data_IF_091558708626
#
_entry.id   IF_091558708626
#
_cell.length_a   1.000
_cell.length_b   1.000
_cell.length_c   1.000
_cell.angle_alpha   90.00
_cell.angle_beta   90.00
_cell.angle_gamma   90.00
#
_symmetry.space_group_name_H-M   'P 1'
#
loop_
_entity.id
_entity.type
_entity.pdbx_description
1 polymer ?
#
# COMPACT_ATOMS: atom_id res chain seq x y z
N UNK A 1 -6.57 12.92 -9.15
CA UNK A 1 -5.09 13.49 -9.05
C UNK A 1 -4.44 12.63 -7.19
N UNK A 2 -3.87 11.51 -7.52
CA UNK A 2 -3.12 11.18 -6.59
C UNK A 2 -2.65 11.59 -5.03
N UNK A 3 -2.98 11.69 -3.93
CA UNK A 3 -2.53 12.29 -3.02
C UNK A 3 -1.39 11.60 -1.99
N UNK A 4 -0.44 12.34 -1.61
CA UNK A 4 0.09 10.98 -0.52
C UNK A 4 0.44 11.75 0.93
N UNK A 5 0.04 11.30 1.72
CA UNK A 5 0.02 11.73 3.20
C UNK A 5 1.56 11.27 3.62
N UNK A 6 2.40 12.12 3.88
CA UNK A 6 3.80 12.12 4.22
C UNK A 6 4.28 11.64 5.77
N UNK A 7 3.91 10.30 5.99
CA UNK A 7 4.04 10.38 7.91
C UNK A 7 5.02 9.35 7.89
N UNK A 8 5.60 8.85 8.93
CA UNK A 8 7.25 8.31 9.17
C UNK A 8 7.91 9.30 11.04
N UNK A 9 8.54 9.44 10.90
CA UNK A 9 9.49 9.36 12.04
C UNK A 9 10.14 11.20 11.62
N UNK A 10 9.71 12.00 12.63
CA UNK A 10 10.34 13.64 12.43
C UNK A 10 10.98 14.39 13.51
N UNK A 11 11.51 12.96 14.14
CA UNK A 11 12.47 13.79 15.49
C UNK A 11 13.32 15.04 15.29
N UNK A 12 13.85 15.34 16.37
CA UNK A 12 14.68 16.87 16.56
C UNK A 12 15.75 16.08 15.45
N UNK A 13 15.67 17.24 14.64
CA UNK A 13 17.11 17.23 13.46
C UNK A 13 16.65 16.16 12.22
N UNK A 14 16.08 15.98 11.80
CA UNK A 14 15.06 15.29 11.01
C UNK A 14 15.27 16.24 9.96
N UNK A 15 15.58 15.84 8.24
CA UNK A 15 15.55 16.50 7.33
C UNK A 15 15.40 16.01 5.91
N UNK A 16 14.48 14.63 6.18
CA UNK A 16 14.13 13.74 4.91
C UNK A 16 13.13 14.38 4.21
N UNK A 17 11.80 14.96 4.99
CA UNK A 17 11.32 15.45 4.64
C UNK A 17 11.10 16.45 3.53
N UNK A 18 11.98 17.81 4.05
CA UNK A 18 12.36 18.64 3.15
C UNK A 18 13.24 18.05 1.98
N UNK A 19 13.90 17.47 2.19
CA UNK A 19 14.41 16.58 1.03
C UNK A 19 13.70 15.85 -0.07
N UNK A 20 12.82 15.09 0.32
CA UNK A 20 11.76 14.50 -0.38
C UNK A 20 10.75 15.69 -1.01
N UNK A 21 9.93 16.32 -0.59
CA UNK A 21 9.26 17.69 -0.98
C UNK A 21 10.03 18.01 -2.30
N UNK A 22 11.04 18.70 -1.87
CA UNK A 22 11.84 19.11 -3.42
C UNK A 22 11.90 18.51 -4.85
N UNK A 23 11.68 17.37 -4.58
CA UNK A 23 11.47 16.11 -5.49
C UNK A 23 9.78 15.74 -6.26
N UNK A 24 9.54 16.05 -5.02
CA UNK A 24 7.81 15.40 -5.34
C UNK A 24 7.37 16.49 -6.46
N UNK A 25 6.81 15.68 -7.17
CA UNK A 25 5.43 16.31 -8.56
C UNK A 25 3.82 16.30 -8.31
N UNK A 26 3.84 15.29 -7.24
CA UNK A 26 2.57 14.55 -6.94
C UNK A 26 1.94 15.78 -6.10
N UNK A 27 0.90 15.63 -5.09
CA UNK A 27 0.26 16.26 -4.52
C UNK A 27 0.24 15.68 -3.09
N UNK A 28 0.59 16.55 -2.18
CA UNK A 28 0.75 15.69 -0.49
C UNK A 28 0.50 16.50 0.06
N UNK A 29 0.32 15.46 1.48
CA UNK A 29 -0.42 16.16 3.35
C UNK A 29 1.02 15.77 4.24
N UNK A 30 1.25 17.07 4.82
CA UNK A 30 1.79 16.57 6.10
C UNK A 30 1.19 16.68 7.05
N UNK A 31 1.51 15.30 8.14
CA UNK A 31 0.75 15.43 9.05
C UNK A 31 1.18 16.25 9.95
N UNK A 32 0.15 17.34 10.31
CA UNK A 32 -0.28 17.77 11.62
C UNK A 32 1.09 17.73 12.77
N UNK A 33 1.68 18.84 13.12
CA UNK A 33 2.38 17.76 14.58
C UNK A 33 1.18 17.73 15.82
N UNK A 34 1.81 15.71 15.62
CA UNK A 34 1.35 14.81 16.63
C UNK A 34 1.66 15.70 17.76
N UNK A 35 0.86 15.92 18.86
CA UNK A 35 0.53 15.50 20.11
C UNK A 35 -0.15 15.10 20.39
N UNK A 36 0.47 13.98 21.56
CA UNK A 36 0.45 12.79 21.96
C UNK A 36 -1.32 13.02 22.65
N UNK A 37 -1.86 13.62 23.37
CA UNK A 37 -3.05 13.25 24.01
C UNK A 37 -4.16 13.16 22.84
N UNK A 38 -5.39 12.41 22.77
CA UNK A 38 -6.72 12.18 22.07
C UNK A 38 -7.17 13.88 21.91
N UNK A 39 -6.71 14.19 21.20
CA UNK A 39 -6.74 15.72 20.79
C UNK A 39 -7.47 15.77 19.61
N UNK A 40 -8.08 16.47 18.82
CA UNK A 40 -8.36 17.39 18.03
C UNK A 40 -7.76 16.96 16.59
N UNK A 41 -6.08 17.50 17.06
CA UNK A 41 -4.89 17.65 16.04
C UNK A 41 -4.96 15.47 15.38
N UNK A 42 -4.77 14.76 16.59
CA UNK A 42 -4.69 13.21 16.14
C UNK A 42 -5.58 13.18 15.01
N UNK A 43 -6.83 12.88 15.51
CA UNK A 43 -8.27 13.06 14.55
C UNK A 43 -7.87 13.42 13.18
N UNK A 44 -7.81 15.30 12.99
CA UNK A 44 -7.27 15.46 12.08
C UNK A 44 -6.31 14.87 11.03
N UNK A 45 -5.37 14.48 11.69
CA UNK A 45 -3.88 13.95 11.17
C UNK A 45 -4.25 12.27 10.46
N UNK A 46 -5.41 11.68 11.30
CA UNK A 46 -5.93 10.47 11.10
C UNK A 46 -7.15 10.94 9.72
N UNK A 47 -7.70 11.75 10.10
CA UNK A 47 -8.68 12.04 9.02
C UNK A 47 -7.52 12.60 7.74
N UNK A 48 -6.67 13.03 7.76
CA UNK A 48 -6.24 13.87 6.51
C UNK A 48 -5.34 12.44 5.53
N UNK A 49 -4.82 11.30 7.01
CA UNK A 49 -4.29 9.83 6.14
C UNK A 49 -5.16 9.25 5.37
N UNK A 50 -6.35 9.40 5.84
CA UNK A 50 -7.48 8.31 5.44
C UNK A 50 -8.06 9.00 3.65
N UNK A 51 -7.93 10.12 3.91
CA UNK A 51 -8.15 11.06 2.45
C UNK A 51 -7.35 10.97 1.33
N UNK A 52 -6.00 10.75 1.66
CA UNK A 52 -4.88 10.23 0.78
C UNK A 52 -4.82 8.94 0.02
N UNK A 53 -4.34 8.30 -1.15
CA UNK A 53 -4.54 7.40 -1.83
C UNK A 53 -3.37 6.45 -1.79
N UNK A 54 -1.98 7.53 -1.20
CA UNK A 54 -0.91 6.55 -0.49
C UNK A 54 -0.80 7.18 1.13
N UNK A 55 -0.37 6.21 2.00
CA UNK A 55 0.06 5.86 3.21
C UNK A 55 2.09 6.15 3.29
N UNK A 56 2.39 6.99 3.35
CA UNK A 56 4.14 7.25 3.19
C UNK A 56 4.61 7.02 4.64
N UNK A 57 5.56 5.91 4.89
CA UNK A 57 5.99 6.03 5.89
C UNK A 57 7.75 5.76 6.15
N UNK A 58 7.79 6.48 6.53
CA UNK A 58 9.33 6.70 6.19
C UNK A 58 10.07 6.53 7.88
N UNK A 59 11.08 5.43 8.12
CA UNK A 59 11.84 5.41 9.12
C UNK A 59 13.47 6.45 9.38
N UNK A 60 14.08 6.85 10.27
CA UNK A 60 15.08 7.28 10.28
C UNK A 60 15.31 7.29 11.66
N UNK A 61 17.49 7.13 11.45
CA UNK A 61 17.40 7.25 13.11
C UNK A 61 17.32 8.48 13.77
N UNK A 62 16.50 9.28 13.73
CA UNK A 62 16.14 10.35 14.33
C UNK A 62 14.61 9.89 14.90
N UNK A 63 14.25 9.00 14.38
CA UNK A 63 12.82 8.50 14.89
C UNK A 63 13.22 8.12 16.58
N UNK A 64 12.56 8.75 17.66
CA UNK A 64 12.65 8.23 18.97
C UNK A 64 11.39 7.77 19.44
N UNK A 65 10.11 7.85 18.48
CA UNK A 65 8.69 6.95 19.03
C UNK A 65 8.51 5.78 18.03
N UNK A 66 8.22 4.88 19.32
CA UNK A 66 7.58 3.80 18.59
C UNK A 66 6.05 3.50 18.08
N UNK A 67 5.40 4.42 18.32
CA UNK A 67 4.22 4.87 17.78
C UNK A 67 4.47 5.33 16.04
N UNK A 68 5.15 5.71 15.40
CA UNK A 68 5.33 5.41 13.92
C UNK A 68 5.23 3.72 13.15
N UNK A 69 5.98 2.80 14.49
CA UNK A 69 6.03 1.29 13.68
C UNK A 69 5.09 1.16 13.93
N UNK A 70 3.91 1.56 15.44
CA UNK A 70 3.06 0.46 15.70
C UNK A 70 2.00 1.07 14.32
N UNK A 71 1.81 2.15 14.09
CA UNK A 71 1.20 2.67 13.12
C UNK A 71 1.30 2.48 11.76
N UNK A 72 2.50 2.26 11.14
CA UNK A 72 2.66 1.29 9.99
C UNK A 72 2.25 0.12 10.02
N UNK A 73 2.30 -0.57 11.41
CA UNK A 73 2.25 -2.03 10.91
C UNK A 73 0.73 -2.00 11.25
N UNK A 74 -0.35 -1.13 11.72
CA UNK A 74 -1.71 -0.89 12.07
C UNK A 74 -2.02 -0.81 10.69
N UNK A 75 -1.64 0.14 10.01
CA UNK A 75 -2.15 0.19 8.69
C UNK A 75 -1.56 -0.21 7.38
N UNK A 76 -0.85 -0.97 7.49
CA UNK A 76 -0.25 -2.02 6.70
C UNK A 76 -1.61 -3.44 6.41
N UNK A 77 -1.84 -3.90 7.51
CA UNK A 77 -3.12 -4.56 7.90
C UNK A 77 -4.34 -4.01 7.44
N UNK A 78 -4.89 -3.19 7.39
CA UNK A 78 -6.09 -2.29 7.03
C UNK A 78 -6.09 -1.96 6.00
N UNK A 79 -5.05 -1.37 5.50
CA UNK A 79 -4.85 -0.43 4.27
C UNK A 79 -3.63 -1.31 3.45
N UNK A 80 -3.51 -2.27 3.21
CA UNK A 80 -2.11 -2.94 2.69
C UNK A 80 -1.62 -2.23 1.40
N UNK A 81 -2.81 -2.18 0.15
CA UNK A 81 -2.20 -1.42 -0.81
C UNK A 81 -2.16 0.16 -0.66
N UNK A 82 -2.14 0.77 0.32
CA UNK A 82 -2.17 2.05 0.31
C UNK A 82 -0.98 2.65 1.23
N UNK A 83 -0.08 1.52 1.56
CA UNK A 83 0.65 2.11 2.90
C UNK A 83 2.13 1.53 1.67
N UNK A 84 3.07 2.85 1.74
CA UNK A 84 4.08 2.66 0.94
C UNK A 84 5.18 2.46 2.15
N UNK A 85 6.17 2.17 2.44
CA UNK A 85 6.93 2.00 3.35
C UNK A 85 9.16 2.29 3.15
N UNK A 86 9.33 2.98 3.57
CA UNK A 86 11.26 2.91 3.42
C UNK A 86 11.71 3.45 5.05
N UNK A 87 13.22 3.27 4.67
CA UNK A 87 13.65 3.48 5.85
C UNK A 87 15.32 3.90 5.19
N UNK A 88 15.88 5.08 6.07
CA UNK A 88 17.03 5.72 5.64
C UNK A 88 18.13 5.83 6.27
N UNK A 89 19.25 4.88 6.31
CA UNK A 89 20.03 4.81 7.46
C UNK A 89 20.62 5.81 7.74
N UNK A 90 20.87 6.67 7.10
CA UNK A 90 21.25 8.09 7.40
C UNK A 90 20.24 9.30 7.78
N UNK A 91 19.73 10.13 8.88
CA UNK A 91 19.17 11.81 8.47
C UNK A 91 19.34 12.40 9.86
N UNK A 92 20.11 13.70 9.50
CA UNK A 92 20.01 14.42 10.88
C UNK A 92 21.35 14.52 11.57
N UNK A 93 22.49 13.96 10.42
CA UNK A 93 23.88 13.64 11.37
C UNK A 93 23.99 12.47 12.07
N UNK A 94 22.65 11.36 12.47
CA UNK A 94 22.52 10.04 12.74
C UNK A 94 22.67 9.17 11.89
N UNK A 95 22.90 8.02 12.80
CA UNK A 95 22.98 6.39 11.65
C UNK A 95 22.66 5.65 12.46
N UNK A 96 21.83 4.70 11.83
CA UNK A 96 21.15 3.44 12.35
C UNK A 96 22.56 2.44 12.30
N UNK A 97 22.51 2.08 13.67
CA UNK A 97 23.70 0.63 14.40
C UNK A 97 22.84 -0.88 13.62
N UNK A 98 24.20 -1.69 13.19
CA UNK A 98 23.96 -2.53 12.62
C UNK A 98 22.76 -3.78 13.02
N UNK A 99 22.42 -3.60 14.56
CA UNK A 99 21.28 -4.47 15.29
C UNK A 99 20.00 -3.48 15.32
N UNK A 100 20.07 -2.13 15.04
CA UNK A 100 18.37 -1.49 14.27
C UNK A 100 18.22 -1.98 13.08
N UNK A 101 19.52 -1.79 12.03
CA UNK A 101 18.78 -2.28 10.53
C UNK A 101 18.13 -3.98 10.37
N UNK A 102 18.91 -4.49 11.42
CA UNK A 102 18.30 -5.90 10.84
C UNK A 102 16.99 -6.09 11.63
N UNK A 103 16.51 -5.46 12.88
CA UNK A 103 15.41 -5.34 13.06
C UNK A 103 14.28 -4.36 12.50
N UNK A 104 14.96 -3.72 11.74
CA UNK A 104 14.17 -2.85 10.59
C UNK A 104 13.45 -2.93 9.08
N UNK A 105 14.56 -4.41 9.00
CA UNK A 105 14.64 -5.26 7.82
C UNK A 105 13.63 -6.04 7.99
N UNK A 106 13.49 -6.67 9.50
CA UNK A 106 12.01 -7.54 10.07
C UNK A 106 10.49 -6.53 10.03
N UNK A 107 11.17 -5.49 10.30
CA UNK A 107 9.59 -4.50 9.91
C UNK A 107 9.00 -4.70 8.51
N UNK A 108 10.28 -4.36 7.73
CA UNK A 108 9.83 -4.04 6.22
C UNK A 108 9.42 -5.23 5.57
N UNK A 109 9.65 -6.36 5.73
CA UNK A 109 9.58 -7.99 5.62
C UNK A 109 8.09 -8.00 6.08
N UNK A 110 7.65 -7.82 7.29
CA UNK A 110 6.25 -7.95 7.82
C UNK A 110 5.17 -7.09 7.27
N UNK A 111 5.68 -5.57 6.60
CA UNK A 111 4.62 -5.08 6.01
C UNK A 111 4.56 -5.81 4.70
N UNK A 112 5.71 -5.95 3.98
CA UNK A 112 5.48 -6.75 2.87
C UNK A 112 4.56 -7.95 3.21
N UNK A 113 4.28 -8.69 4.37
CA UNK A 113 3.75 -9.74 4.15
C UNK A 113 1.94 -9.36 4.18
N UNK A 114 1.61 -8.40 4.53
CA UNK A 114 0.91 -7.42 5.07
C UNK A 114 -0.17 -6.96 3.69
N UNK A 115 0.88 -6.92 2.51
CA UNK A 115 0.87 -6.41 1.46
C UNK A 115 1.06 -4.73 1.41
N UNK A 116 1.60 -4.44 2.47
CA UNK A 116 2.15 -2.77 2.35
C UNK A 116 3.38 -2.82 1.08
N UNK A 117 4.11 -1.65 0.26
CA UNK A 117 4.96 -1.71 -0.33
C UNK A 117 6.30 -1.49 -0.12
N UNK A 118 7.44 -2.10 0.42
CA UNK A 118 8.72 -1.59 1.03
C UNK A 118 9.36 -0.98 -0.07
N UNK A 119 9.82 0.18 0.14
CA UNK A 119 10.84 0.52 -1.47
C UNK A 119 12.54 0.79 -0.75
N UNK A 120 13.38 0.93 -1.29
CA UNK A 120 14.86 0.82 -1.23
C UNK A 120 15.16 2.72 -0.39
N UNK A 121 16.31 2.44 0.54
CA UNK A 121 16.74 3.09 1.43
C UNK A 121 17.03 4.53 0.88
N UNK A 122 16.43 5.22 -0.25
CA UNK A 122 16.83 6.60 -0.46
C UNK A 122 15.82 7.39 -0.81
N UNK A 123 16.14 8.58 -0.57
CA UNK A 123 14.99 9.49 -0.88
C UNK A 123 14.92 9.68 -2.86
N UNK A 124 15.56 9.09 -3.62
CA UNK A 124 15.59 9.45 -5.34
C UNK A 124 14.44 8.48 -5.03
N UNK A 125 15.03 7.17 -4.58
CA UNK A 125 13.68 5.83 -4.82
C UNK A 125 12.42 6.04 -4.53
N UNK A 126 12.13 6.46 -2.98
CA UNK A 126 10.68 7.23 -2.85
C UNK A 126 10.18 8.15 -4.03
N UNK A 127 10.93 9.18 -4.01
CA UNK A 127 10.77 10.33 -4.98
C UNK A 127 10.11 9.70 -6.42
N UNK A 128 10.53 9.21 -6.93
CA UNK A 128 10.57 8.47 -7.91
C UNK A 128 9.63 7.03 -8.04
N UNK A 129 8.92 6.33 -6.73
CA UNK A 129 7.87 5.73 -6.77
C UNK A 129 6.80 6.64 -6.75
N UNK A 130 6.84 7.80 -5.54
CA UNK A 130 5.30 8.33 -5.47
C UNK A 130 5.48 9.29 -7.01
N UNK A 131 6.40 9.90 -7.90
CA UNK A 131 6.26 10.63 -9.02
C UNK A 131 5.56 9.49 -9.98
N UNK A 132 5.98 8.12 -9.68
CA UNK A 132 5.19 7.26 -11.04
C UNK A 132 4.22 7.43 -10.66
N UNK A 133 3.58 7.72 -9.40
CA UNK A 133 2.02 7.23 -9.44
C UNK A 133 1.15 8.95 -9.76
N UNK A 134 1.73 10.06 -9.91
CA UNK A 134 1.57 10.90 -10.43
C UNK A 134 1.52 11.02 -11.98
N UNK A 135 0.13 10.76 -12.50
CA UNK A 135 -0.11 11.10 -14.05
C UNK A 135 -0.15 12.52 -14.31
N UNK A 136 0.78 12.69 -14.69
CA UNK A 136 1.03 14.17 -15.48
C UNK A 136 -0.36 13.76 -15.91
N UNK A 137 -1.40 14.32 -15.87
CA UNK A 137 -2.78 14.31 -16.78
C UNK A 137 -2.36 15.34 -18.57
N UNK A 138 -2.68 14.74 -19.17
CA UNK A 138 -2.41 15.55 -20.50
C UNK A 138 -3.51 16.58 -20.44
N UNK A 139 -4.39 16.27 -19.43
CA UNK A 139 -5.35 17.60 -19.12
C UNK A 139 -4.44 18.55 -18.93
N UNK A 140 -4.21 19.58 -19.34
CA UNK A 140 -3.98 20.98 -19.09
C UNK A 140 -5.16 21.47 -19.01
N UNK A 141 -5.81 22.37 -18.22
CA UNK A 141 -7.08 22.71 -17.46
C UNK A 141 -7.39 24.20 -18.43
N UNK A 142 -6.11 24.67 -18.27
CA UNK A 142 -5.85 25.99 -19.18
C UNK A 142 -6.49 25.53 -20.98
N UNK A 143 -6.37 24.42 -21.44
CA UNK A 143 -6.82 24.34 -22.68
C UNK A 143 -8.29 23.91 -23.13
N UNK A 144 -8.98 24.78 -23.69
CA UNK A 144 -10.26 24.83 -23.39
C UNK A 144 -10.21 24.71 -25.06
N UNK A 145 -11.63 23.82 -25.58
CA UNK A 145 -11.72 23.42 -26.92
C UNK A 145 -13.34 24.48 -27.23
N UNK A 146 -12.81 24.76 -28.58
CA UNK A 146 -14.47 25.76 -28.84
C UNK A 146 -15.19 24.28 -29.83
N UNK A 147 -16.43 24.09 -29.48
CA UNK A 147 -17.15 23.23 -30.37
C UNK A 147 -18.03 23.65 -31.53
N UNK A 148 -17.40 25.35 -31.99
CA UNK A 148 -17.82 25.74 -33.00
C UNK A 148 -17.18 24.89 -34.24
N UNK A 149 -18.47 24.27 -34.93
CA UNK A 149 -17.82 24.22 -36.45
C UNK A 149 -17.73 25.26 -37.38
N UNK A 150 -16.91 25.05 -37.84
CA UNK A 150 -16.43 26.65 -39.02
C UNK A 150 -14.80 26.43 -39.83
N UNK A 151 -15.22 26.56 -40.52
CA UNK A 151 -13.53 26.46 -41.68
C UNK A 151 -12.96 27.68 -41.30
N UNK A 152 -11.60 27.32 -40.73
CA UNK A 152 -10.75 27.96 -39.93
C UNK A 152 -10.56 28.37 -38.78
N UNK A 153 -9.80 29.10 -38.41
CA UNK A 153 -9.59 29.69 -36.88
C UNK A 153 -11.15 30.47 -35.89
N UNK A 154 -11.18 29.93 -35.02
CA UNK A 154 -12.07 30.44 -34.18
C UNK A 154 -11.10 31.61 -33.47
N UNK A 155 -11.72 32.79 -33.88
CA UNK A 155 -11.46 33.90 -33.06
C UNK A 155 -12.23 34.82 -32.09
N UNK A 156 -11.89 34.80 -30.64
CA UNK A 156 -12.95 35.14 -29.99
C UNK A 156 -12.18 36.78 -28.90
N UNK A 157 -12.65 37.70 -28.89
CA UNK A 157 -11.89 38.73 -27.58
C UNK A 157 -12.66 38.62 -26.54
N UNK A 158 -11.81 39.12 -25.31
CA UNK A 158 -12.79 38.38 -24.28
C UNK A 158 -11.97 40.42 -23.34
N UNK A 159 -12.47 41.30 -23.36
CA UNK A 159 -12.08 42.94 -22.86
C UNK A 159 -10.78 42.97 -23.79
N UNK A 160 -10.02 42.92 -23.40
CA UNK A 160 -8.31 43.07 -24.19
C UNK A 160 -7.66 42.34 -24.36
N UNK A 161 -8.33 40.72 -24.44
CA UNK A 161 -7.47 39.86 -25.13
C UNK A 161 -8.37 39.10 -26.11
N UNK A 162 -7.50 38.65 -26.96
CA UNK A 162 -8.29 37.83 -27.62
C UNK A 162 -7.05 36.70 -27.73
N UNK A 163 -8.58 35.83 -28.12
CA UNK A 163 -8.07 34.08 -28.32
C UNK A 163 -8.29 33.61 -29.30
N UNK A 164 -7.28 32.74 -29.75
CA UNK A 164 -7.33 32.22 -31.08
C UNK A 164 -7.46 30.42 -31.31
N UNK A 165 -8.24 29.93 -31.40
CA UNK A 165 -9.07 28.83 -31.19
C UNK A 165 -8.48 27.98 -32.25
N UNK A 166 -7.85 27.56 -32.94
CA UNK A 166 -6.82 26.67 -33.78
C UNK A 166 -7.08 25.02 -33.82
N UNK A 167 -6.90 24.18 -35.00
CA UNK A 167 -7.03 22.65 -34.80
C UNK A 167 -5.47 22.07 -34.46
N UNK A 168 -6.03 21.37 -33.56
CA UNK A 168 -4.14 20.29 -32.49
C UNK A 168 -4.41 19.00 -34.29
N UNK A 169 -3.57 18.53 -33.75
CA UNK A 169 -3.26 17.12 -33.94
C UNK A 169 -4.41 16.04 -34.76
N UNK A 170 -5.20 16.32 -33.50
CA UNK A 170 -6.09 15.23 -33.58
C UNK A 170 -7.68 16.25 -33.93
N UNK A 171 -7.52 17.22 -34.63
CA UNK A 171 -8.05 17.90 -35.28
C UNK A 171 -9.40 18.26 -34.45
N UNK A 172 -9.02 18.63 -33.20
CA UNK A 172 -9.92 19.67 -31.99
C UNK A 172 -9.66 20.97 -32.23
N UNK A 173 -10.76 22.05 -32.29
CA UNK A 173 -10.13 23.40 -32.65
C UNK A 173 -10.41 23.85 -31.30
N UNK A 174 -9.03 24.03 -30.72
CA UNK A 174 -8.11 24.44 -28.75
C UNK A 174 -7.73 25.88 -28.85
N UNK A 175 -7.86 26.33 -27.81
CA UNK A 175 -6.91 27.36 -27.28
C UNK A 175 -6.61 27.54 -25.89
N UNK A 176 -5.05 27.65 -25.49
CA UNK A 176 -4.86 27.93 -24.21
C UNK A 176 -4.81 29.15 -23.56
N UNK A 177 -5.99 29.06 -22.27
CA UNK A 177 -6.63 30.07 -21.88
C UNK A 177 -5.86 30.41 -20.52
N UNK A 178 -5.31 31.08 -20.12
CA UNK A 178 -4.39 31.43 -18.90
C UNK A 178 -5.07 31.99 -17.88
N UNK A 179 -6.02 32.84 -18.39
CA UNK A 179 -7.17 33.48 -17.16
C UNK A 179 -7.75 32.79 -16.62
N UNK A 180 -7.91 32.13 -15.71
CA UNK A 180 -9.11 31.71 -14.88
C UNK A 180 -10.34 32.38 -14.93
N UNK A 181 -10.43 33.72 -14.78
CA UNK A 181 -11.55 34.35 -15.17
C UNK A 181 -12.05 34.43 -16.48
N UNK A 182 -11.40 34.02 -17.89
CA UNK A 182 -11.95 34.14 -19.13
C UNK A 182 -12.37 32.76 -19.31
N UNK A 183 -11.61 31.53 -18.90
CA UNK A 183 -12.09 30.33 -18.73
C UNK A 183 -13.01 30.07 -18.54
N UNK A 184 -13.41 30.58 -16.61
CA UNK A 184 -15.12 30.64 -16.20
C UNK A 184 -15.94 31.29 -17.10
N UNK A 185 -15.72 32.17 -17.85
CA UNK A 185 -16.65 32.53 -18.47
C UNK A 185 -16.80 31.58 -19.78
N UNK A 186 -15.74 31.26 -20.23
CA UNK A 186 -15.81 30.23 -21.19
C UNK A 186 -16.76 29.03 -21.49
N UNK A 187 -16.80 28.29 -20.36
CA UNK A 187 -16.98 27.11 -19.76
C UNK A 187 -18.40 27.12 -19.27
N UNK A 188 -18.88 28.84 -19.23
CA UNK A 188 -20.43 28.74 -18.97
C UNK A 188 -21.02 28.78 -19.88
N UNK A 189 -20.57 28.92 -21.36
CA UNK A 189 -20.90 28.75 -22.76
C UNK A 189 -21.24 27.21 -23.35
N UNK A 190 -22.48 27.10 -23.72
CA UNK A 190 -22.66 25.49 -24.52
C UNK A 190 -21.53 25.25 -25.37
N UNK A 191 -20.69 26.55 -26.25
CA UNK A 191 -19.77 25.97 -27.62
C UNK A 191 -18.40 25.79 -26.86
N UNK A 192 -17.93 25.59 -25.96
CA UNK A 192 -16.88 25.45 -25.38
C UNK A 192 -17.04 24.47 -23.90
N UNK A 193 -15.73 23.40 -24.18
CA UNK A 193 -15.08 22.94 -22.91
C UNK A 193 -13.90 22.70 -22.71
N UNK A 194 -14.00 22.09 -21.40
CA UNK A 194 -12.18 21.97 -20.88
C UNK A 194 -12.07 20.55 -22.34
N UNK A 195 -11.14 21.19 -22.64
CA UNK A 195 -9.70 19.82 -23.83
C UNK A 195 -9.78 18.80 -22.88
N UNK A 196 -9.72 17.35 -23.23
CA UNK A 196 -9.29 16.37 -23.12
C UNK A 196 -8.58 15.82 -23.88
N UNK A 197 -7.42 15.30 -24.27
CA UNK A 197 -6.77 14.30 -25.22
C UNK A 197 -7.42 13.32 -24.92
N UNK A 198 -7.96 12.82 -26.15
CA UNK A 198 -9.01 11.29 -26.32
C UNK A 198 -7.79 10.56 -25.91
N UNK A 199 -7.37 9.31 -24.81
CA UNK A 199 -6.57 8.37 -24.93
C UNK A 199 -6.73 8.03 -26.18
N UNK A 200 -5.82 7.79 -26.71
CA UNK A 200 -5.23 6.64 -27.95
C UNK A 200 -5.69 5.54 -27.66
N UNK A 201 -6.88 4.92 -28.57
CA UNK A 201 -7.30 3.40 -27.99
C UNK A 201 -6.33 2.71 -27.67
N UNK A 202 -6.80 2.10 -26.14
CA UNK A 202 -5.87 1.52 -25.34
C UNK A 202 -6.07 -0.38 -25.85
N UNK A 203 -4.98 -0.37 -26.22
CA UNK A 203 -4.86 -1.74 -27.15
C UNK A 203 -5.67 -2.82 -26.03
N UNK A 204 -6.59 -3.71 -26.66
CA UNK A 204 -7.19 -4.56 -26.11
C UNK A 204 -6.74 -5.43 -25.95
N UNK A 205 -6.15 -6.01 -24.40
CA UNK A 205 -5.38 -6.84 -24.44
C UNK A 205 -6.28 -7.89 -23.48
N UNK A 206 -6.43 -8.74 -24.61
CA UNK A 206 -7.63 -10.39 -24.39
C UNK A 206 -7.32 -11.10 -23.65
N UNK A 207 -7.21 -10.85 -22.60
CA UNK A 207 -6.54 -12.27 -21.50
C UNK A 207 -6.90 -13.52 -21.53
N UNK A 208 -5.91 -14.09 -22.04
CA UNK A 208 -5.88 -16.28 -22.36
C UNK A 208 -5.81 -16.48 -21.22
N UNK A 209 -6.58 -16.76 -19.75
CA UNK A 209 -5.86 -17.32 -18.49
C UNK A 209 -5.33 -18.82 -18.93
N UNK A 210 -5.56 -19.34 -19.65
CA UNK A 210 -5.00 -20.87 -19.98
C UNK A 210 -3.31 -20.89 -20.42
N UNK A 211 -3.26 -19.26 -21.59
CA UNK A 211 -2.06 -19.06 -22.14
C UNK A 211 -1.15 -19.06 -20.83
N UNK A 212 -1.82 -17.92 -19.53
CA UNK A 212 -0.85 -17.47 -18.66
C UNK A 212 -0.56 -18.95 -17.73
N UNK A 213 -1.31 -20.06 -17.47
CA UNK A 213 -1.25 -21.19 -16.90
C UNK A 213 -0.10 -21.88 -17.14
N UNK A 214 -0.07 -21.94 -18.45
CA UNK A 214 0.71 -22.75 -19.30
C UNK A 214 2.31 -22.11 -19.17
N UNK A 215 2.38 -21.08 -19.15
CA UNK A 215 3.89 -20.12 -19.20
C UNK A 215 4.39 -20.22 -17.71
N UNK A 216 3.42 -20.15 -16.99
CA UNK A 216 3.85 -19.90 -15.16
C UNK A 216 4.48 -21.32 -15.59
N UNK A 217 4.01 -22.83 -15.78
CA UNK A 217 4.23 -23.79 -15.33
C UNK A 217 6.00 -24.31 -15.66
N UNK A 218 6.17 -23.39 -17.11
CA UNK A 218 7.93 -23.88 -17.29
C UNK A 218 8.81 -22.96 -16.82
N UNK A 219 8.85 -21.87 -15.96
CA UNK A 219 9.56 -21.24 -15.41
C UNK A 219 10.67 -21.78 -14.15
N UNK A 220 11.79 -21.34 -14.58
CA UNK A 220 13.02 -21.57 -13.86
C UNK A 220 12.87 -20.80 -12.57
N UNK A 221 13.65 -20.99 -11.19
CA UNK A 221 13.23 -20.23 -9.73
C UNK A 221 13.38 -18.65 -10.21
N UNK A 222 14.93 -18.80 -11.04
CA UNK A 222 15.11 -16.69 -11.24
C UNK A 222 14.55 -16.13 -11.75
N UNK A 223 13.36 -16.70 -13.37
CA UNK A 223 12.59 -16.13 -13.77
C UNK A 223 11.06 -15.95 -13.37
N UNK A 224 10.99 -16.82 -12.00
CA UNK A 224 9.74 -16.82 -11.56
C UNK A 224 9.64 -15.26 -10.86
N UNK A 225 10.51 -15.17 -10.06
CA UNK A 225 10.63 -13.79 -9.23
C UNK A 225 10.52 -12.50 -10.24
N UNK A 226 11.07 -12.77 -11.58
CA UNK A 226 10.75 -11.46 -12.19
C UNK A 226 9.49 -11.72 -12.58
N UNK A 227 9.00 -12.92 -13.04
CA UNK A 227 7.72 -12.99 -13.38
C UNK A 227 6.62 -12.94 -12.42
N UNK A 228 6.65 -13.06 -11.12
CA UNK A 228 5.58 -12.63 -10.24
C UNK A 228 5.78 -11.24 -10.03
N UNK A 229 6.60 -10.62 -9.75
CA UNK A 229 6.98 -9.24 -9.91
C UNK A 229 6.24 -8.57 -11.20
N UNK A 230 6.14 -9.18 -12.43
CA UNK A 230 5.46 -8.27 -13.32
C UNK A 230 4.00 -8.79 -13.70
N UNK A 231 3.41 -9.55 -12.30
CA UNK A 231 2.56 -10.71 -12.26
C UNK A 231 1.87 -10.32 -11.24
N UNK A 232 2.24 -9.10 -10.03
CA UNK A 232 1.59 -9.12 -9.18
C UNK A 232 0.43 -9.43 -8.61
N UNK A 233 -0.24 -7.98 -9.36
CA UNK A 233 -1.85 -8.11 -8.70
C UNK A 233 -2.80 -9.51 -9.65
N UNK A 234 -2.28 -9.99 -10.37
CA UNK A 234 -2.91 -11.40 -10.12
C UNK A 234 -2.68 -12.15 -9.14
N UNK A 235 -1.70 -12.35 -8.58
CA UNK A 235 -1.01 -12.99 -7.71
C UNK A 235 -2.19 -12.45 -6.59
N UNK A 236 -2.00 -11.13 -6.20
CA UNK A 236 -2.74 -10.51 -5.06
C UNK A 236 -4.43 -11.20 -5.26
N UNK A 237 -4.94 -10.66 -6.02
CA UNK A 237 -6.00 -11.53 -6.77
C UNK A 237 -6.45 -12.65 -6.70
N UNK A 238 -6.03 -13.89 -6.74
CA UNK A 238 -5.94 -15.46 -6.19
C UNK A 238 -6.02 -14.72 -4.93
N UNK A 239 -4.81 -14.42 -4.04
CA UNK A 239 -5.01 -14.45 -2.72
C UNK A 239 -6.07 -14.28 -2.09
N UNK A 240 -6.65 -13.35 -2.45
CA UNK A 240 -7.88 -12.89 -2.14
C UNK A 240 -8.87 -13.46 -1.78
N UNK A 241 -9.02 -14.30 -3.13
CA UNK A 241 -10.46 -15.52 -3.18
C UNK A 241 -9.96 -16.60 -2.27
N UNK A 242 -8.74 -17.14 -2.38
CA UNK A 242 -8.19 -18.13 -1.39
C UNK A 242 -8.85 -18.07 0.03
N UNK A 243 -8.23 -16.45 0.57
CA UNK A 243 -8.87 -16.47 2.01
C UNK A 243 -10.34 -16.14 2.21
N UNK A 244 -10.90 -15.91 1.20
CA UNK A 244 -12.83 -15.71 1.35
C UNK A 244 -12.82 -17.19 1.64
N UNK A 245 -12.78 -18.31 0.83
CA UNK A 245 -12.75 -19.51 1.07
C UNK A 245 -12.14 -20.19 2.62
N UNK A 246 -11.00 -19.62 2.49
CA UNK A 246 -10.68 -20.04 4.10
C UNK A 246 -11.54 -19.48 5.19
N UNK A 247 -11.89 -18.37 5.04
CA UNK A 247 -13.11 -17.60 5.94
C UNK A 247 -14.28 -18.30 6.05
N UNK A 248 -14.92 -18.69 5.13
CA UNK A 248 -16.21 -19.02 4.58
C UNK A 248 -16.23 -20.70 5.77
N UNK A 249 -15.12 -21.62 5.35
CA UNK A 249 -14.94 -22.63 6.20
C UNK A 249 -14.77 -22.41 7.77
N UNK A 250 -14.01 -21.80 7.95
CA UNK A 250 -13.57 -20.96 9.60
C UNK A 250 -15.05 -20.48 10.23
N UNK A 251 -15.80 -19.52 9.29
CA UNK A 251 -17.18 -19.69 9.83
C UNK A 251 -18.11 -20.86 10.55
N UNK A 252 -18.56 -22.07 9.47
CA UNK A 252 -18.93 -23.01 9.70
C UNK A 252 -18.18 -23.95 10.49
N UNK A 253 -17.13 -24.24 10.76
CA UNK A 253 -16.27 -25.00 11.77
C UNK A 253 -16.49 -24.31 13.25
N UNK A 254 -16.92 -22.94 13.65
CA UNK A 254 -17.03 -22.29 15.25
C UNK A 254 -18.33 -22.00 15.41
N UNK A 255 -19.39 -21.88 14.63
CA UNK A 255 -20.72 -21.59 14.77
C UNK A 255 -21.48 -20.59 16.25
N UNK A 256 -20.89 -21.00 17.00
CA UNK A 256 -21.20 -20.83 18.61
C UNK A 256 -20.28 -19.69 19.31
N UNK A 257 -18.84 -19.11 18.43
CA UNK A 257 -18.06 -17.67 18.79
C UNK A 257 -18.67 -16.81 17.64
N UNK A 258 -19.76 -16.16 18.70
CA UNK A 258 -20.38 -15.06 17.22
C UNK A 258 -19.07 -13.97 17.29
N UNK A 259 -18.16 -13.79 16.61
CA UNK A 259 -16.97 -13.23 16.27
C UNK A 259 -17.49 -13.05 15.06
N UNK A 260 -17.78 -11.98 14.16
CA UNK A 260 -17.69 -11.50 12.89
C UNK A 260 -16.27 -11.17 12.83
N UNK A 261 -15.59 -12.17 11.96
CA UNK A 261 -13.87 -11.73 10.74
C UNK A 261 -14.02 -9.49 10.47
N UNK A 262 -13.77 -9.57 10.61
CA UNK A 262 -13.65 -7.68 10.22
C UNK A 262 -13.83 -7.68 8.45
N UNK A 263 -15.11 -8.61 7.91
CA UNK A 263 -15.16 -8.39 6.54
C UNK A 263 -15.29 -6.76 6.14
N UNK A 264 -14.70 -5.97 6.00
CA UNK A 264 -15.09 -4.27 5.53
C UNK A 264 -15.97 -3.96 4.61
N UNK A 265 -17.20 -4.66 4.78
CA UNK A 265 -18.41 -3.65 4.46
C UNK A 265 -19.48 -4.00 5.40
N UNK A 266 -19.79 -3.08 5.94
CA UNK A 266 -21.50 -2.96 6.05
C UNK A 266 -21.98 -1.56 6.91
N UNK A 267 -22.08 -0.84 5.67
CA UNK A 267 -23.02 0.38 5.97
C UNK A 267 -24.74 0.24 6.10
N UNK A 268 -24.88 -0.07 7.20
CA UNK A 268 -26.33 0.45 8.17
C UNK A 268 -26.18 0.01 9.47
N UNK A 269 -26.87 1.94 9.62
CA UNK A 269 -27.04 1.55 11.17
C UNK A 269 -28.32 0.95 11.82
N UNK A 270 -27.86 0.36 12.79
CA UNK A 270 -28.90 0.62 14.23
C UNK A 270 -28.25 0.22 15.41
N UNK A 271 -28.72 0.94 16.35
CA UNK A 271 -27.62 0.76 17.61
C UNK A 271 -27.78 -0.59 18.70
N UNK A 272 -27.00 -0.48 19.47
CA UNK A 272 -26.84 -1.75 20.37
C UNK A 272 -25.81 -2.38 20.44
N UNK A 273 -24.59 -2.81 19.46
CA UNK A 273 -23.55 -3.29 19.72
C UNK A 273 -22.41 -2.61 20.21
N UNK A 274 -21.82 -2.93 21.84
CA UNK A 274 -20.81 -2.79 22.63
C UNK A 274 -19.48 -2.48 21.17
N UNK A 275 -18.78 -1.55 21.67
CA UNK A 275 -17.79 -1.27 19.96
C UNK A 275 -17.07 -2.34 20.27
N UNK A 276 -15.36 -3.13 19.41
CA UNK A 276 -14.88 -4.28 19.51
C UNK A 276 -14.30 -3.70 20.27
N UNK A 277 -13.87 -2.65 20.98
CA UNK A 277 -12.64 -2.32 21.80
C UNK A 277 -12.78 -2.77 23.21
N UNK A 278 -13.97 -3.04 24.11
CA UNK A 278 -13.96 -2.97 25.58
C UNK A 278 -13.93 -4.41 26.04
N UNK A 279 -14.07 -5.30 25.27
CA UNK A 279 -13.50 -7.08 26.28
C UNK A 279 -12.27 -7.01 26.32
N UNK A 280 -11.32 -6.33 25.09
CA UNK A 280 -10.33 -6.90 25.58
C UNK A 280 -8.86 -6.09 26.41
N UNK A 281 -9.73 -5.17 27.09
CA UNK A 281 -8.67 -3.93 28.01
C UNK A 281 -9.28 -4.43 29.59
N UNK A 282 -10.08 -5.68 29.49
CA UNK A 282 -10.15 -6.40 31.07
C UNK A 282 -9.48 -7.51 31.34
N UNK A 283 -9.00 -8.36 30.34
CA UNK A 283 -7.86 -9.05 30.20
C UNK A 283 -6.61 -9.40 31.22
N UNK A 284 -6.99 -10.57 32.33
CA UNK A 284 -5.68 -10.52 32.96
C UNK A 284 -4.59 -10.99 32.14
N UNK A 285 -3.31 -10.47 32.77
CA UNK A 285 -2.37 -11.28 32.17
C UNK A 285 -2.41 -12.80 31.42
N UNK A 286 -2.89 -13.56 32.27
CA UNK A 286 -3.31 -15.01 32.23
C UNK A 286 -3.85 -15.35 31.00
N UNK A 287 -5.33 -14.29 30.55
CA UNK A 287 -5.80 -14.58 30.17
C UNK A 287 -5.56 -14.05 28.63
N UNK A 288 -4.20 -13.52 28.38
CA UNK A 288 -3.63 -12.62 27.31
C UNK A 288 -2.57 -13.69 26.78
N UNK A 289 -2.06 -14.74 28.06
CA UNK A 289 -0.92 -15.69 27.32
C UNK A 289 -1.36 -16.72 27.13
N UNK A 290 -2.45 -16.58 27.62
CA UNK A 290 -3.47 -18.17 26.82
C UNK A 290 -4.35 -18.08 26.11
N UNK A 291 -4.98 -16.97 25.23
CA UNK A 291 -5.18 -16.50 23.62
C UNK A 291 -3.84 -16.46 22.90
N UNK A 292 -2.70 -15.52 23.77
CA UNK A 292 -1.16 -15.98 22.47
C UNK A 292 -1.26 -17.37 22.29
N UNK A 293 -1.00 -18.06 23.20
CA UNK A 293 -0.74 -19.36 23.02
C UNK A 293 -1.45 -20.68 22.05
N UNK A 294 -3.01 -20.17 22.49
CA UNK A 294 -4.14 -20.90 21.34
C UNK A 294 -3.70 -20.23 20.13
N UNK A 295 -3.13 -19.05 19.97
CA UNK A 295 -3.21 -17.89 18.53
C UNK A 295 -2.13 -18.81 17.85
N UNK A 296 -1.15 -19.31 18.48
CA UNK A 296 0.35 -19.46 17.85
C UNK A 296 -0.29 -21.17 17.47
N UNK A 297 -0.90 -22.10 18.48
CA UNK A 297 -0.96 -23.22 18.45
C UNK A 297 -2.22 -23.75 17.12
N UNK A 298 -3.35 -22.65 16.72
CA UNK A 298 -4.26 -22.40 15.48
C UNK A 298 -3.21 -22.24 14.33
N UNK A 299 -2.12 -21.15 14.73
CA UNK A 299 -1.36 -20.75 13.30
C UNK A 299 -1.07 -22.04 12.69
N UNK A 300 -0.05 -22.93 13.98
CA UNK A 300 0.69 -23.78 13.49
C UNK A 300 -0.29 -25.10 13.03
N UNK A 301 -1.03 -25.14 13.27
CA UNK A 301 -2.33 -25.89 12.70
C UNK A 301 -2.95 -25.57 11.24
N UNK A 302 -3.19 -24.59 10.82
CA UNK A 302 -3.75 -24.35 9.92
C UNK A 302 -2.17 -24.36 9.02
N UNK A 303 -0.98 -23.80 9.27
CA UNK A 303 0.01 -23.87 8.52
C UNK A 303 0.61 -25.72 8.26
N UNK A 304 0.01 -26.25 9.32
CA UNK A 304 0.26 -28.18 9.43
C UNK A 304 -0.63 -28.29 8.24
N UNK A 305 -2.08 -28.01 7.95
CA UNK A 305 -3.17 -27.91 7.08
C UNK A 305 -2.43 -27.72 5.41
N UNK A 306 -2.05 -26.38 5.67
CA UNK A 306 -1.73 -25.81 4.39
C UNK A 306 -0.56 -26.55 4.15
N UNK A 307 0.71 -26.96 4.53
CA UNK A 307 1.90 -28.15 4.24
C UNK A 307 1.51 -29.58 3.95
N UNK A 308 0.55 -30.32 4.46
CA UNK A 308 -0.13 -31.21 4.43
C UNK A 308 -1.38 -31.48 3.21
N UNK A 309 -1.21 -29.95 2.80
CA UNK A 309 -2.05 -29.92 1.41
C UNK A 309 -1.28 -29.63 0.08
N UNK A 310 0.15 -29.32 0.82
CA UNK A 310 1.29 -29.12 -0.19
C UNK A 310 1.96 -30.13 -0.23
N UNK A 311 1.68 -31.12 0.29
CA UNK A 311 2.84 -32.59 0.48
C UNK A 311 3.35 -32.56 -0.88
N UNK A 312 2.64 -32.34 -1.76
CA UNK A 312 2.84 -32.98 -3.51
C UNK A 312 4.12 -31.84 -3.76
N UNK A 313 4.59 -30.82 -3.18
CA UNK A 313 5.71 -29.89 -3.63
C UNK A 313 6.80 -30.25 -2.53
N UNK A 314 6.60 -30.97 -1.64
CA UNK A 314 7.49 -30.86 -0.58
C UNK A 314 8.24 -32.21 -0.73
N UNK A 315 8.17 -33.01 -1.68
CA UNK A 315 8.23 -34.50 -2.10
C UNK A 315 9.51 -34.37 -2.93
N UNK A 316 9.82 -33.21 -3.52
CA UNK A 316 11.27 -32.61 -4.49
C UNK A 316 12.02 -31.93 -3.67
N UNK A 317 11.94 -31.59 -2.49
CA UNK A 317 13.12 -31.16 -1.56
C UNK A 317 14.44 -32.00 -1.27
N UNK A 318 16.01 -31.86 -1.54
CA UNK A 318 17.03 -32.21 -1.60
C UNK A 318 16.94 -33.15 0.14
N UNK A 319 17.39 -34.40 0.28
CA UNK A 319 16.50 -35.03 1.35
C UNK A 319 17.57 -34.87 2.86
N UNK A 320 18.72 -34.12 2.79
CA UNK A 320 19.05 -33.31 4.05
C UNK A 320 18.64 -32.08 4.62
N UNK A 321 17.59 -31.60 3.68
CA UNK A 321 16.77 -30.31 4.37
C UNK A 321 15.75 -31.11 4.70
N UNK A 322 15.35 -32.31 4.61
CA UNK A 322 13.66 -32.82 4.45
C UNK A 322 14.29 -33.39 6.31
N UNK A 323 15.11 -34.10 6.50
CA UNK A 323 15.36 -34.38 7.39
C UNK A 323 15.74 -34.05 8.61
N UNK A 324 16.21 -32.75 8.36
CA UNK A 324 16.61 -31.92 9.56
C UNK A 324 15.60 -30.76 9.73
N UNK A 325 14.69 -30.64 9.13
CA UNK A 325 13.00 -29.87 9.25
C UNK A 325 12.78 -31.23 10.39
N UNK A 326 12.41 -31.79 9.92
CA UNK A 326 11.53 -32.50 10.21
C UNK A 326 11.97 -33.45 11.88
N UNK A 327 13.16 -33.53 11.76
CA UNK A 327 13.86 -33.83 13.06
C UNK A 327 13.82 -32.59 14.06
N UNK A 328 13.88 -31.56 13.28
CA UNK A 328 13.61 -29.84 14.16
C UNK A 328 12.35 -30.30 14.79
N UNK A 329 11.19 -30.52 13.69
CA UNK A 329 9.57 -30.40 14.16
C UNK A 329 9.30 -31.30 14.99
N UNK A 330 9.70 -32.38 15.33
CA UNK A 330 9.32 -33.91 15.91
C UNK A 330 9.63 -33.42 17.08
N UNK A 331 11.10 -32.51 17.31
CA UNK A 331 11.22 -32.28 18.98
C UNK A 331 10.49 -31.08 19.50
N UNK A 332 10.32 -30.01 18.63
CA UNK A 332 8.96 -29.02 19.41
C UNK A 332 7.44 -29.66 19.31
N UNK A 333 6.82 -30.69 18.73
CA UNK A 333 5.65 -31.34 18.89
C UNK A 333 5.97 -32.43 20.01
N UNK A 334 6.38 -32.77 20.64
CA UNK A 334 6.99 -33.64 21.47
C UNK A 334 7.27 -32.16 22.75
N UNK A 335 6.93 -31.15 22.64
CA UNK A 335 6.61 -30.10 24.19
C UNK A 335 8.25 -29.96 24.24
N UNK A 336 9.72 -30.75 24.18
CA UNK A 336 10.91 -30.54 24.11
C UNK A 336 11.60 -29.25 23.65
N UNK A 337 12.11 -28.36 24.74
CA UNK A 337 12.49 -26.82 24.80
C UNK A 337 13.32 -27.15 23.48
N UNK A 338 13.31 -25.89 23.09
CA UNK A 338 14.20 -25.50 21.64
C UNK A 338 15.82 -26.00 22.42
N UNK A 339 16.39 -25.97 21.54
CA UNK A 339 18.09 -26.09 22.15
C UNK A 339 18.27 -24.52 21.79
N UNK A 340 18.36 -23.61 22.80
CA UNK A 340 19.60 -22.60 22.77
C UNK A 340 20.74 -23.33 22.79
N UNK A 341 21.27 -23.45 21.32
CA UNK A 341 23.02 -24.26 21.73
C UNK A 341 23.50 -23.21 21.23
N UNK A 342 24.43 -22.64 22.45
CA UNK A 342 25.60 -21.69 22.39
C UNK A 342 26.62 -22.15 21.04
N UNK A 343 26.08 -20.84 20.08
CA UNK A 343 27.05 -21.21 19.20
C UNK A 343 27.81 -19.49 19.38
N UNK A 344 28.27 -19.21 20.45
CA UNK A 344 29.09 -18.60 20.39
C UNK A 344 30.45 -19.22 21.92
N UNK A 345 31.36 -20.04 21.17
CA UNK A 345 32.27 -20.46 21.83
C UNK A 345 33.14 -21.50 21.19
N UNK A 346 33.69 -21.06 20.03
CA UNK A 346 34.52 -21.52 19.25
C UNK A 346 35.08 -20.06 17.96
#
# INVERSE_FOLDING_TARGET
MKRVYLGGSNGEGSTWRNALIERLKIEFIFPAPYEFSDTPARLAAESDRHACDVDLHVLTPCCTEFYHIANLMRESVLRPNKVVFSMLREDGGKVFNDRELILIEEVMLMVAETGGQPLPYSIDAIADHLNSLHVELPFNPNVIECLIQRDGPTVLTLGKRTYTFEDNENGDCVCEVLSSEHRQYLLKLPDFRIYKEDELPKPEFTYDEDQFIREWKTLSKMRYQAYVNAHIRRFVEASVKIRGIAAEKWVALMPDIGCPIPTGEDDRGHDQAPAPGEAYLNWSNHEWTAWQKKWVRLNAENFRAYVEAHEIEMLNAPDDIYDSARAKWEKLIKGQAWPIEEEEAA
#
